data_IF_891679533665
#
_entry.id   IF_891679533665
#
_cell.length_a   1.000
_cell.length_b   1.000
_cell.length_c   1.000
_cell.angle_alpha   90.00
_cell.angle_beta   90.00
_cell.angle_gamma   90.00
#
_symmetry.space_group_name_H-M   'P 1'
#
loop_
_entity.id
_entity.type
_entity.pdbx_description
1 polymer ?
#
# COMPACT_ATOMS: atom_id res chain seq x y z
N UNK A 1 20.74 -38.04 -23.28
CA UNK A 1 22.13 -37.78 -22.62
C UNK A 1 22.42 -36.31 -22.98
N UNK A 2 22.28 -35.25 -22.35
CA UNK A 2 21.18 -34.59 -21.58
C UNK A 2 21.13 -33.60 -21.35
N UNK A 3 19.46 -33.20 -21.00
CA UNK A 3 18.91 -32.07 -20.96
C UNK A 3 19.93 -30.89 -19.96
N UNK A 4 20.71 -29.82 -20.17
CA UNK A 4 21.24 -28.40 -19.58
C UNK A 4 20.02 -28.25 -18.18
N UNK A 5 19.59 -28.45 -17.15
CA UNK A 5 19.03 -27.68 -16.51
C UNK A 5 19.89 -26.45 -15.99
N UNK A 6 19.44 -25.61 -16.80
CA UNK A 6 20.04 -24.33 -16.20
C UNK A 6 19.42 -24.11 -15.06
N UNK A 7 19.98 -24.76 -13.44
CA UNK A 7 19.87 -24.06 -12.49
C UNK A 7 19.86 -22.97 -12.46
N UNK A 8 18.43 -21.98 -13.18
CA UNK A 8 18.38 -20.61 -12.20
C UNK A 8 18.44 -20.90 -10.90
N UNK A 9 19.02 -20.29 -9.95
CA UNK A 9 19.90 -20.55 -8.35
C UNK A 9 18.39 -20.46 -7.62
N UNK A 10 17.89 -21.38 -6.81
CA UNK A 10 17.52 -21.10 -5.77
C UNK A 10 17.45 -19.81 -4.88
N UNK A 11 18.09 -18.35 -5.54
CA UNK A 11 18.17 -17.37 -4.49
C UNK A 11 17.09 -16.80 -3.65
N UNK A 12 16.78 -16.98 -2.47
CA UNK A 12 16.01 -16.32 -1.88
C UNK A 12 14.21 -16.68 -1.70
N UNK A 13 13.89 -17.57 -1.70
CA UNK A 13 12.21 -17.62 -1.26
C UNK A 13 12.59 -17.26 -0.23
N UNK A 14 11.53 -15.89 0.13
CA UNK A 14 11.47 -15.61 1.72
C UNK A 14 10.78 -16.32 2.57
N UNK A 15 11.30 -15.89 3.62
CA UNK A 15 11.60 -17.15 4.84
C UNK A 15 11.04 -16.57 6.27
N UNK A 16 9.88 -15.72 6.23
CA UNK A 16 9.19 -15.08 6.90
C UNK A 16 10.50 -14.55 8.03
N UNK A 17 11.48 -13.51 8.13
CA UNK A 17 12.66 -13.31 8.64
C UNK A 17 13.23 -12.38 8.00
N UNK A 18 13.66 -10.98 9.47
CA UNK A 18 13.90 -10.15 8.79
C UNK A 18 15.61 -10.16 8.89
N UNK A 19 16.45 -10.02 7.78
CA UNK A 19 17.43 -9.75 8.05
C UNK A 19 18.26 -7.96 8.36
N UNK A 20 19.12 -8.27 9.26
CA UNK A 20 19.78 -7.45 10.26
C UNK A 20 20.87 -7.26 9.44
N UNK A 21 21.73 -7.49 8.51
CA UNK A 21 22.69 -7.11 8.31
C UNK A 21 22.71 -6.33 6.90
N UNK A 22 21.39 -5.40 6.43
CA UNK A 22 21.40 -4.74 5.43
C UNK A 22 21.21 -3.30 5.20
N UNK A 23 21.74 -2.85 4.25
CA UNK A 23 21.94 -1.22 4.45
C UNK A 23 20.74 -0.79 3.36
N UNK A 24 19.78 0.02 3.52
CA UNK A 24 19.07 0.71 2.63
C UNK A 24 19.47 0.89 1.18
N UNK A 25 20.52 0.56 0.41
CA UNK A 25 21.83 0.75 -0.65
C UNK A 25 21.19 -0.51 -1.36
N UNK A 26 21.33 -1.87 -0.03
CA UNK A 26 21.28 -3.15 -0.66
C UNK A 26 19.97 -3.47 -0.75
N UNK A 27 18.92 -3.32 -0.28
CA UNK A 27 18.19 -3.27 -0.67
C UNK A 27 17.46 -2.71 -1.66
N UNK A 28 17.33 -1.16 -1.98
CA UNK A 28 17.61 -0.99 -2.81
C UNK A 28 17.91 -1.77 -4.57
N UNK A 29 19.34 -2.16 -4.32
CA UNK A 29 19.67 -3.23 -5.37
C UNK A 29 19.35 -4.37 -5.57
N UNK A 30 18.36 -5.00 -4.48
CA UNK A 30 18.00 -6.19 -4.90
C UNK A 30 16.29 -5.66 -5.57
N UNK A 31 15.84 -4.85 -4.68
CA UNK A 31 14.97 -4.45 -5.59
C UNK A 31 14.60 -4.12 -6.58
N UNK A 32 15.41 -3.62 -7.20
CA UNK A 32 16.04 -3.95 -8.75
C UNK A 32 14.46 -2.85 -9.64
N UNK A 33 14.59 -3.27 -10.66
CA UNK A 33 13.04 -2.79 -11.57
C UNK A 33 11.77 -3.20 -10.68
N UNK A 34 11.24 -2.42 -10.91
CA UNK A 34 9.64 -2.03 -10.29
C UNK A 34 9.01 -1.89 -10.67
N UNK A 35 7.60 -2.64 -10.32
CA UNK A 35 5.88 -2.26 -11.28
C UNK A 35 5.07 -1.69 -10.33
N UNK A 36 4.16 -0.44 -10.46
CA UNK A 36 2.75 -0.29 -9.71
C UNK A 36 2.01 -1.07 -10.31
N UNK A 37 1.24 -1.53 -9.28
CA UNK A 37 -0.45 -2.29 -9.48
C UNK A 37 -1.13 -1.18 -9.17
N UNK A 38 -1.36 0.02 -9.76
CA UNK A 38 -1.85 1.33 -10.12
C UNK A 38 -3.20 0.92 -10.45
N UNK A 39 -4.28 1.91 -9.83
CA UNK A 39 -5.83 1.86 -9.96
C UNK A 39 -6.59 0.95 -9.84
N UNK A 40 -5.96 -0.12 -8.71
CA UNK A 40 -6.41 -0.89 -8.18
C UNK A 40 -6.71 -0.57 -6.76
N UNK A 41 -6.17 -0.82 -5.33
CA UNK A 41 -5.93 -0.59 -3.79
C UNK A 41 -6.50 0.91 -3.39
N UNK A 42 -5.88 1.56 -4.22
CA UNK A 42 -6.18 2.96 -4.10
C UNK A 42 -7.44 3.37 -4.35
N UNK A 43 -8.05 2.56 -5.36
CA UNK A 43 -9.21 3.41 -6.53
C UNK A 43 -10.57 3.70 -5.05
N UNK A 44 -11.04 4.67 -4.90
CA UNK A 44 -11.72 5.25 -4.51
C UNK A 44 -13.07 6.15 -5.48
N UNK A 45 -14.23 6.23 -4.62
CA UNK A 45 -14.83 7.32 -5.41
C UNK A 45 -14.98 8.46 -4.25
N UNK A 46 -14.65 9.58 -4.24
CA UNK A 46 -14.99 10.71 -3.11
C UNK A 46 -16.33 10.94 -1.77
N UNK A 47 -16.26 11.32 -1.13
CA UNK A 47 -17.36 11.58 -0.73
C UNK A 47 -16.90 12.90 -0.15
N UNK A 48 -17.38 13.70 -0.08
CA UNK A 48 -16.94 15.32 0.61
C UNK A 48 -17.55 15.17 2.47
N UNK A 49 -19.21 14.57 2.56
CA UNK A 49 -19.54 14.36 3.85
C UNK A 49 -19.15 13.80 4.62
N UNK A 50 -18.40 12.34 4.14
CA UNK A 50 -17.56 11.31 4.54
C UNK A 50 -16.19 12.10 5.36
N UNK A 51 -15.81 12.98 6.31
CA UNK A 51 -14.69 13.07 6.61
C UNK A 51 -13.56 12.67 7.74
N UNK A 52 -14.06 11.10 7.81
CA UNK A 52 -12.79 10.62 8.19
C UNK A 52 -12.20 9.65 7.34
N UNK A 53 -13.21 8.74 6.13
CA UNK A 53 -12.56 8.08 4.81
C UNK A 53 -12.56 8.79 3.47
N UNK A 54 -13.48 10.01 3.88
CA UNK A 54 -13.21 11.13 2.07
C UNK A 54 -13.67 9.96 1.43
N UNK A 55 -14.67 9.06 1.25
CA UNK A 55 -14.81 7.78 0.44
C UNK A 55 -16.70 7.62 0.28
N UNK A 56 -17.31 7.59 -0.76
CA UNK A 56 -18.24 6.87 -0.78
C UNK A 56 -18.06 5.33 -0.79
N UNK A 57 -19.30 4.74 -0.53
CA UNK A 57 -19.52 3.27 -0.34
C UNK A 57 -19.32 2.98 -1.77
N UNK A 58 -18.81 2.21 -2.33
CA UNK A 58 -18.49 1.51 -4.02
C UNK A 58 -19.38 0.53 -3.97
N UNK A 59 -19.15 -0.58 -2.65
CA UNK A 59 -20.11 -2.18 -2.60
C UNK A 59 -19.25 -2.81 -1.16
N UNK A 60 -19.56 -3.48 -0.91
CA UNK A 60 -19.82 -4.55 0.15
C UNK A 60 -18.50 -5.08 0.37
N UNK A 61 -17.83 -5.21 -0.83
CA UNK A 61 -16.50 -6.74 -0.62
C UNK A 61 -15.18 -5.45 -1.43
N UNK A 62 -14.26 -5.57 -0.49
CA UNK A 62 -13.18 -5.61 -1.00
C UNK A 62 -12.47 -4.68 -2.61
N UNK A 63 -12.67 -6.12 -3.28
CA UNK A 63 -13.13 -6.56 -4.61
C UNK A 63 -13.48 -5.46 -5.25
N UNK A 64 -15.03 -4.84 -4.92
CA UNK A 64 -15.55 -3.52 -5.76
C UNK A 64 -15.26 -2.43 -5.50
N UNK A 65 -14.36 -2.36 -4.50
CA UNK A 65 -13.42 -0.67 -4.41
C UNK A 65 -11.92 -1.24 -5.46
N UNK A 66 -11.05 -2.47 -5.77
CA UNK A 66 -9.83 -2.58 -6.53
C UNK A 66 -10.73 -1.92 -8.22
N UNK A 67 -12.06 -2.39 -8.41
CA UNK A 67 -12.00 -2.87 -9.96
C UNK A 67 -12.60 -1.24 -9.73
N UNK A 68 -12.92 -0.35 -9.36
CA UNK A 68 -13.90 0.82 -9.35
C UNK A 68 -13.41 1.90 -10.36
N UNK A 69 -12.06 2.00 -10.55
CA UNK A 69 -11.92 2.33 -11.35
C UNK A 69 -11.16 1.91 -13.03
N UNK A 70 -11.83 0.53 -12.92
CA UNK A 70 -11.36 -0.33 -13.98
C UNK A 70 -10.29 -1.35 -14.06
N UNK A 71 -9.42 -1.79 -12.92
CA UNK A 71 -9.21 -2.55 -12.76
C UNK A 71 -9.74 -4.09 -12.93
N UNK A 72 -9.08 -5.03 -12.87
CA UNK A 72 -9.46 -6.21 -12.71
C UNK A 72 -9.05 -6.66 -11.61
N UNK A 73 -9.80 -7.87 -10.60
CA UNK A 73 -9.80 -8.55 -9.24
C UNK A 73 -8.31 -8.91 -9.70
N UNK A 74 -7.33 -8.67 -8.95
CA UNK A 74 -5.69 -8.89 -8.57
C UNK A 74 -5.84 -10.27 -8.33
N UNK A 75 -5.29 -11.85 -9.07
CA UNK A 75 -5.40 -12.74 -8.90
C UNK A 75 -3.37 -13.02 -8.74
N UNK A 76 -3.06 -14.37 -8.41
CA UNK A 76 -1.80 -14.70 -8.29
C UNK A 76 -1.17 -14.61 -9.48
N UNK A 77 -2.11 -14.99 -10.42
CA UNK A 77 -1.53 -15.02 -12.02
C UNK A 77 -1.22 -13.56 -12.47
N UNK A 78 -1.33 -12.64 -12.36
CA UNK A 78 -1.05 -11.33 -12.26
C UNK A 78 -0.15 -10.74 -11.54
N UNK A 79 0.41 -11.21 -10.90
CA UNK A 79 2.03 -10.98 -10.47
C UNK A 79 2.75 -11.85 -10.59
N UNK A 80 2.53 -13.36 -11.19
CA UNK A 80 3.58 -14.24 -11.99
C UNK A 80 3.68 -14.03 -12.64
N UNK A 81 2.64 -13.35 -13.93
CA UNK A 81 3.49 -12.26 -15.10
C UNK A 81 3.84 -11.04 -14.90
N UNK A 82 3.53 -10.24 -14.31
CA UNK A 82 4.72 -9.41 -13.65
C UNK A 82 6.52 -9.69 -13.13
N UNK A 83 6.27 -11.14 -12.85
CA UNK A 83 7.39 -11.38 -12.27
C UNK A 83 8.13 -11.88 -13.44
N UNK A 84 7.07 -12.80 -14.45
CA UNK A 84 8.22 -13.19 -15.59
C UNK A 84 8.19 -12.32 -16.59
N UNK A 85 7.56 -11.18 -16.69
CA UNK A 85 8.03 -9.87 -17.15
C UNK A 85 9.68 -9.44 -16.99
N UNK A 86 10.37 -9.77 -15.42
CA UNK A 86 11.20 -9.55 -15.10
C UNK A 86 10.95 -8.50 -14.02
N UNK A 87 9.94 -7.87 -13.32
CA UNK A 87 9.83 -7.24 -12.65
C UNK A 87 10.48 -7.45 -11.22
N UNK A 88 11.20 -6.97 -10.41
CA UNK A 88 11.79 -7.88 -8.70
C UNK A 88 10.83 -6.95 -7.67
N UNK A 89 10.27 -6.01 -7.64
CA UNK A 89 9.12 -5.49 -7.01
C UNK A 89 8.02 -4.95 -7.62
N UNK A 90 6.89 -5.14 -6.49
CA UNK A 90 5.59 -4.48 -6.90
C UNK A 90 5.43 -3.67 -5.94
N UNK A 91 5.12 -2.11 -6.24
CA UNK A 91 4.34 -1.62 -5.11
C UNK A 91 3.27 -1.35 -5.49
N UNK A 92 2.01 -1.56 -4.42
CA UNK A 92 0.59 -1.62 -3.93
C UNK A 92 0.06 -0.48 -3.37
N UNK A 93 -0.10 0.55 -4.26
CA UNK A 93 -0.71 2.09 -4.17
C UNK A 93 -1.90 1.31 -2.69
N UNK A 94 -2.13 2.05 -1.60
CA UNK A 94 -3.37 1.52 -0.62
C UNK A 94 -4.35 2.67 -0.43
N UNK A 95 -5.33 3.16 -0.72
CA UNK A 95 -6.35 3.85 0.33
C UNK A 95 -7.22 3.09 1.12
N UNK A 96 -6.40 3.35 2.41
CA UNK A 96 -6.94 2.69 3.45
C UNK A 96 -9.11 3.17 4.21
N UNK A 97 -9.14 4.44 3.97
CA UNK A 97 -10.09 5.27 3.72
C UNK A 97 -11.30 4.03 2.90
N UNK A 98 -10.85 3.16 2.15
CA UNK A 98 -12.11 2.38 1.90
C UNK A 98 -12.34 1.18 2.82
N UNK A 99 -14.36 1.02 3.00
CA UNK A 99 -14.84 0.65 4.14
C UNK A 99 -14.87 0.87 5.23
N UNK A 100 -14.30 2.03 5.35
CA UNK A 100 -14.17 2.57 7.13
C UNK A 100 -15.25 3.01 7.40
N UNK A 101 -15.75 2.58 8.79
CA UNK A 101 -16.69 3.63 9.21
C UNK A 101 -16.68 5.07 9.40
N UNK A 102 -17.55 5.40 9.39
CA UNK A 102 -17.63 7.07 10.01
C UNK A 102 -17.96 7.29 10.52
N UNK A 103 -17.30 6.61 11.94
CA UNK A 103 -17.72 7.14 13.54
C UNK A 103 -16.03 7.30 14.66
N UNK A 104 -15.57 7.81 13.90
CA UNK A 104 -13.75 8.61 14.39
C UNK A 104 -12.80 7.76 14.72
N UNK A 105 -13.35 6.41 14.53
CA UNK A 105 -12.44 5.50 15.31
C UNK A 105 -10.68 5.61 14.47
N UNK A 106 -11.33 5.76 12.95
CA UNK A 106 -10.16 5.16 12.35
C UNK A 106 -9.79 3.82 11.90
N UNK A 107 -10.86 3.07 12.65
CA UNK A 107 -10.36 1.32 12.35
C UNK A 107 -10.23 0.74 10.90
N UNK A 108 -9.74 0.78 10.39
CA UNK A 108 -9.25 -0.15 9.25
C UNK A 108 -10.06 -1.59 8.68
N UNK A 109 -10.56 -1.36 7.85
CA UNK A 109 -11.48 -2.44 7.89
C UNK A 109 -11.11 -4.11 7.28
N UNK A 110 -11.39 -5.37 8.56
CA UNK A 110 -10.32 -6.30 8.86
C UNK A 110 -10.33 -7.20 6.67
N UNK A 111 -11.90 -6.93 6.62
CA UNK A 111 -11.63 -7.38 4.90
C UNK A 111 -10.62 -6.79 3.88
N UNK A 112 -11.16 -5.79 4.28
CA UNK A 112 -9.99 -4.90 3.18
C UNK A 112 -8.78 -4.77 3.66
N UNK A 113 -8.10 -4.89 5.03
CA UNK A 113 -6.61 -5.32 4.86
C UNK A 113 -6.43 -6.65 4.99
N UNK A 114 -6.96 -7.35 5.22
CA UNK A 114 -6.80 -9.14 4.45
C UNK A 114 -7.00 -9.57 2.89
N UNK A 115 -7.35 -8.36 2.32
CA UNK A 115 -7.89 -8.46 0.63
C UNK A 115 -6.15 -7.77 0.45
N UNK A 116 -5.32 -6.58 1.05
CA UNK A 116 -4.49 -5.91 0.65
C UNK A 116 -3.39 -7.20 0.99
N UNK A 117 -3.52 -7.79 2.04
CA UNK A 117 -2.81 -8.89 2.71
C UNK A 117 -2.31 -10.03 1.62
N UNK A 118 -3.68 -9.88 1.16
CA UNK A 118 -3.83 -11.51 0.27
C UNK A 118 -2.95 -11.09 -1.42
N UNK A 119 -3.00 -9.68 -2.16
CA UNK A 119 -1.82 -9.48 -3.06
C UNK A 119 -0.51 -9.06 -2.42
N UNK A 120 -0.34 -9.16 -1.38
CA UNK A 120 1.01 -9.10 -0.84
C UNK A 120 1.54 -10.54 -0.48
N UNK A 121 0.93 -11.72 -0.33
CA UNK A 121 0.97 -12.77 -0.11
C UNK A 121 1.34 -13.22 -1.48
N UNK A 122 0.90 -12.99 -2.87
CA UNK A 122 0.93 -13.24 -4.17
C UNK A 122 2.30 -12.88 -4.72
N UNK A 123 2.35 -12.05 -3.91
CA UNK A 123 3.81 -10.84 -4.34
C UNK A 123 4.97 -11.89 -3.53
N UNK A 124 5.17 -12.40 -2.41
CA UNK A 124 5.79 -13.00 -1.36
C UNK A 124 5.95 -14.82 -2.13
N UNK A 125 4.88 -15.17 -2.75
CA UNK A 125 4.82 -16.26 -3.07
C UNK A 125 5.79 -16.48 -4.31
N UNK A 126 6.09 -15.55 -5.24
CA UNK A 126 7.40 -15.32 -5.98
C UNK A 126 8.54 -14.84 -6.01
N UNK A 127 9.14 -14.74 -4.49
CA UNK A 127 10.30 -14.13 -4.02
C UNK A 127 9.94 -12.24 -4.81
N UNK A 128 9.09 -11.12 -4.41
CA UNK A 128 9.16 -10.35 -4.94
C UNK A 128 9.17 -9.33 -3.94
N UNK A 129 9.88 -8.25 -4.04
CA UNK A 129 9.55 -7.13 -3.14
C UNK A 129 8.54 -6.36 -2.91
N UNK A 130 7.38 -6.18 -2.09
CA UNK A 130 6.14 -5.43 -2.11
C UNK A 130 6.56 -4.34 -1.60
N UNK A 131 5.60 -3.19 -2.25
CA UNK A 131 5.61 -2.06 -1.05
C UNK A 131 4.52 -1.38 -1.22
N UNK A 132 4.07 -1.13 0.29
CA UNK A 132 2.48 -0.88 0.10
C UNK A 132 2.65 0.23 1.26
N UNK A 133 1.94 1.69 1.04
CA UNK A 133 1.59 2.87 1.48
C UNK A 133 0.41 3.08 1.80
N UNK A 134 0.12 4.21 2.35
CA UNK A 134 -1.10 5.16 2.72
C UNK A 134 -1.13 6.07 1.05
N UNK A 135 -2.10 5.59 0.13
CA UNK A 135 -2.18 6.59 -1.09
C UNK A 135 -2.79 8.38 -0.96
N UNK A 136 -4.01 7.99 -1.37
CA UNK A 136 -4.42 9.57 -1.20
C UNK A 136 -4.94 10.08 -0.03
N UNK A 137 -4.21 9.73 1.21
CA UNK A 137 -4.41 10.29 2.30
C UNK A 137 -4.98 11.69 2.27
N UNK A 138 -4.72 12.41 2.24
CA UNK A 138 -4.91 13.79 1.85
C UNK A 138 -6.84 13.74 2.22
N UNK A 139 -7.33 12.99 1.37
CA UNK A 139 -9.23 12.78 1.66
C UNK A 139 -9.49 12.68 2.42
N UNK A 140 -8.86 12.09 3.96
CA UNK A 140 -9.06 12.33 4.74
C UNK A 140 -8.49 12.39 6.18
N UNK A 141 -7.29 12.94 5.43
CA UNK A 141 -6.47 13.93 6.94
C UNK A 141 -6.51 15.40 6.50
N UNK A 142 -5.68 15.83 5.53
CA UNK A 142 -5.02 17.03 5.52
C UNK A 142 -6.27 18.30 5.06
N UNK A 143 -7.54 17.35 4.18
CA UNK A 143 -8.65 18.33 3.93
C UNK A 143 -9.22 18.51 5.13
N UNK A 144 -9.39 17.58 6.35
CA UNK A 144 -10.19 17.40 7.39
C UNK A 144 -10.28 17.52 8.45
N UNK A 145 -8.89 17.67 8.81
CA UNK A 145 -8.19 18.18 9.90
C UNK A 145 -7.12 18.76 10.23
N UNK A 146 -7.01 19.17 11.46
CA UNK A 146 -5.93 20.49 11.79
C UNK A 146 -4.98 19.60 12.15
N UNK A 147 -2.99 20.07 12.23
CA UNK A 147 -1.96 19.14 11.78
C UNK A 147 -1.71 18.93 13.21
N UNK A 148 -2.31 18.43 14.31
CA UNK A 148 -2.40 17.82 15.46
C UNK A 148 -3.19 16.37 15.76
N UNK A 149 -4.27 16.60 15.18
CA UNK A 149 -5.04 15.44 15.00
C UNK A 149 -4.64 14.49 13.53
N UNK A 150 -4.44 15.15 12.90
CA UNK A 150 -3.48 14.20 11.81
C UNK A 150 -2.34 13.26 12.01
N UNK A 151 -1.71 13.98 13.12
CA UNK A 151 -0.04 12.43 13.78
C UNK A 151 -1.01 12.23 14.57
N UNK A 152 -1.97 12.13 15.62
CA UNK A 152 -2.88 10.95 16.11
C UNK A 152 -3.61 9.55 15.20
N UNK A 153 -4.15 10.44 13.89
CA UNK A 153 -4.87 9.56 13.02
C UNK A 153 -4.09 8.84 12.20
N UNK A 154 -2.51 9.37 11.63
CA UNK A 154 -1.34 8.62 11.28
C UNK A 154 -0.88 7.57 11.88
N UNK A 155 -0.61 8.24 13.17
CA UNK A 155 0.31 6.65 14.20
C UNK A 155 -0.86 5.74 14.52
N UNK A 156 -2.52 5.78 14.64
CA UNK A 156 -3.50 5.04 14.85
C UNK A 156 -3.52 4.18 13.29
N UNK A 157 -3.34 4.45 11.91
CA UNK A 157 -3.51 3.97 10.96
C UNK A 157 -2.07 3.34 10.85
N UNK A 158 -1.21 3.65 10.92
CA UNK A 158 0.22 2.84 10.92
C UNK A 158 0.56 1.59 11.82
N UNK A 159 0.05 1.84 13.08
CA UNK A 159 -0.14 0.96 14.08
C UNK A 159 -1.01 -0.04 13.56
N UNK A 160 -1.91 -0.12 13.05
CA UNK A 160 -2.78 -1.40 12.98
C UNK A 160 -2.44 -1.50 11.73
N UNK A 161 -1.52 -0.63 10.64
CA UNK A 161 -1.09 -1.90 9.53
C UNK A 161 0.01 -2.20 9.95
N UNK A 162 1.28 -2.25 10.87
CA UNK A 162 2.23 -2.37 11.15
C UNK A 162 1.70 -3.41 12.33
N UNK A 163 0.84 -3.84 13.13
CA UNK A 163 0.42 -5.12 13.79
C UNK A 163 -0.02 -5.88 13.16
N UNK A 164 -0.45 -5.63 11.68
CA UNK A 164 -1.52 -6.63 10.88
C UNK A 164 -0.32 -7.51 10.31
N UNK A 165 0.91 -6.49 9.56
CA UNK A 165 1.88 -7.09 8.82
C UNK A 165 3.23 -7.56 9.94
N UNK A 166 3.35 -7.50 11.22
CA UNK A 166 3.94 -7.72 12.18
C UNK A 166 4.63 -9.14 12.08
N UNK A 167 4.61 -10.13 10.86
CA UNK A 167 5.26 -11.34 11.10
C UNK A 167 5.84 -11.23 9.47
N UNK A 168 6.20 -10.25 8.92
CA UNK A 168 6.30 -10.29 7.47
C UNK A 168 7.66 -10.50 7.45
N UNK A 169 8.64 -10.35 6.68
CA UNK A 169 9.86 -10.03 6.58
C UNK A 169 10.63 -9.15 5.78
N UNK A 170 11.78 -8.53 5.70
CA UNK A 170 12.14 -7.34 5.30
C UNK A 170 11.86 -7.36 3.16
N UNK A 171 11.18 -8.65 2.63
CA UNK A 171 10.61 -8.30 1.59
C UNK A 171 9.39 -7.38 1.17
N UNK A 172 8.48 -7.30 2.60
CA UNK A 172 7.69 -5.90 3.15
C UNK A 172 8.52 -4.65 3.07
N UNK A 173 7.79 -3.50 2.40
CA UNK A 173 8.40 -2.94 2.83
C UNK A 173 7.44 -1.71 3.08
N UNK A 174 7.46 -1.00 3.87
CA UNK A 174 6.31 0.27 4.11
C UNK A 174 6.94 1.68 3.71
N UNK A 175 6.13 2.32 3.22
CA UNK A 175 6.32 3.60 2.15
C UNK A 175 5.01 4.54 2.78
N UNK A 176 5.74 5.37 4.14
CA UNK A 176 5.11 6.21 4.47
C UNK A 176 3.62 6.87 4.04
N UNK A 177 3.55 7.44 2.64
CA UNK A 177 2.78 8.06 2.02
C UNK A 177 3.28 8.59 0.76
N UNK A 178 2.10 8.28 -0.04
CA UNK A 178 2.63 8.98 -1.52
C UNK A 178 2.87 10.24 -1.87
N UNK A 179 2.33 11.13 -2.11
CA UNK A 179 3.13 12.17 -2.60
C UNK A 179 2.67 13.37 -1.50
N UNK A 180 4.34 13.77 -1.14
CA UNK A 180 4.79 14.69 -0.21
C UNK A 180 3.88 15.92 0.21
N UNK A 181 2.97 15.71 -0.74
CA UNK A 181 2.09 17.49 -0.54
C UNK A 181 0.52 17.46 -0.79
N UNK A 182 -0.25 16.04 -1.24
CA UNK A 182 -1.16 16.11 -0.78
C UNK A 182 -2.29 16.76 -1.74
N UNK A 183 -3.25 16.83 -1.55
CA UNK A 183 -4.25 18.07 -1.89
C UNK A 183 -4.50 18.88 0.02
N UNK A 184 -4.12 20.12 -0.42
CA UNK A 184 -4.77 20.84 0.39
C UNK A 184 -6.50 21.54 1.42
N UNK A 185 -6.20 21.60 2.40
CA UNK A 185 -7.76 22.24 2.73
C UNK A 185 -8.38 23.40 1.52
N UNK A 186 -9.85 22.78 1.21
CA UNK A 186 -10.52 24.45 0.30
C UNK A 186 -9.99 25.90 0.66
N UNK A 187 -9.43 26.62 -0.02
CA UNK A 187 -9.54 27.63 0.77
C UNK A 187 -8.13 28.49 1.66
N UNK A 188 -7.19 27.29 1.74
CA UNK A 188 -5.78 27.17 1.83
C UNK A 188 -5.04 27.11 1.19
N UNK A 189 -3.80 28.42 1.45
CA UNK A 189 -3.01 28.79 0.41
C UNK A 189 -1.60 27.73 1.80
N UNK A 190 -1.13 26.53 1.57
CA UNK A 190 -0.08 26.08 2.34
C UNK A 190 1.01 26.45 1.24
N UNK A 191 2.26 26.64 2.02
CA UNK A 191 3.78 27.02 1.57
C UNK A 191 3.89 25.77 1.53
N UNK A 192 4.99 24.89 0.45
CA UNK A 192 5.69 24.04 0.09
C UNK A 192 5.36 23.81 2.09
N UNK A 193 7.01 23.98 2.27
CA UNK A 193 7.28 23.87 3.65
C UNK A 193 6.11 23.63 5.25
N UNK A 194 5.37 24.47 4.60
CA UNK A 194 4.06 23.94 5.96
C UNK A 194 3.60 22.68 5.23
N UNK A 195 3.32 22.25 4.24
CA UNK A 195 2.93 21.10 3.49
C UNK A 195 3.79 19.93 3.90
N UNK A 196 4.96 20.07 3.64
CA UNK A 196 6.12 18.96 4.22
C UNK A 196 5.78 18.87 5.67
N UNK A 197 4.84 20.12 6.76
CA UNK A 197 5.33 19.77 8.44
C UNK A 197 3.74 18.79 8.35
N UNK A 198 3.15 18.45 7.66
CA UNK A 198 2.23 17.70 7.97
C UNK A 198 2.60 15.87 7.13
N UNK A 199 3.39 15.54 7.03
CA UNK A 199 4.11 14.47 6.48
C UNK A 199 5.13 14.02 7.36
#
# INVERSE_FOLDING_TARGET
MAFSLCSCGQSGRENGKIRKDLSAMDYAHEMGVGINLGNTMEAFWQDTNNKNSGASKVGDLPQDYEKCWGAVVTTQECIDGMKEAGFNTVRIPVYWGNMMENDGSYKINEDYIARVKEIVDYCRNDGLYTVINVHHYDEFLIKNHEQAEVYDIVDNIWTQIAEYFKDYSDYLIFEGFNEALGTPQDGTTLSETDAYAYV
#
